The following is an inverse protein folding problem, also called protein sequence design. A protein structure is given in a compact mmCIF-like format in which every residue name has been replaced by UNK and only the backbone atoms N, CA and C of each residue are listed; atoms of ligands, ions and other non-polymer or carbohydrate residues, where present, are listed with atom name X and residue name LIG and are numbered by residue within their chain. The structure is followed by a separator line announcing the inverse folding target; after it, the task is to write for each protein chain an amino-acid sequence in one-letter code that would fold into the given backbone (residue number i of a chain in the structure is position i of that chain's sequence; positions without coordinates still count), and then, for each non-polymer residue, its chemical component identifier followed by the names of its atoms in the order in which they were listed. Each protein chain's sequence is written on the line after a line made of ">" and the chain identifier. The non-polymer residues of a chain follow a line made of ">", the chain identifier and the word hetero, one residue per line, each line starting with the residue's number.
data_IF_929488145871
#
_entry.id   IF_929488145871
#
_cell.length_a   1.000
_cell.length_b   1.000
_cell.length_c   1.000
_cell.angle_alpha   90.00
_cell.angle_beta   90.00
_cell.angle_gamma   90.00
#
_symmetry.space_group_name_H-M   'P 1'
#
loop_
_entity.id
_entity.type
_entity.pdbx_description
1 polymer ?
#
# COMPACT_ATOMS: atom_id res chain seq x y z
N UNK A 1 5.32 5.40 -12.42
CA UNK A 1 6.10 6.69 -12.71
C UNK A 1 5.10 7.93 -12.82
N UNK A 2 4.50 7.90 -13.88
CA UNK A 2 3.18 9.21 -14.09
C UNK A 2 2.59 9.70 -13.00
N UNK A 3 2.18 8.40 -12.33
CA UNK A 3 0.76 8.82 -11.26
C UNK A 3 1.89 9.78 -10.08
N UNK A 4 3.37 9.40 -9.61
CA UNK A 4 4.31 9.75 -8.85
C UNK A 4 4.33 11.63 -9.19
N UNK A 5 4.67 11.93 -10.85
CA UNK A 5 5.08 13.05 -10.90
C UNK A 5 3.67 13.67 -11.03
N UNK A 6 2.58 13.78 -11.21
CA UNK A 6 1.14 13.77 -11.16
C UNK A 6 0.60 14.41 -9.83
N UNK A 7 0.52 13.39 -8.71
CA UNK A 7 0.15 13.52 -7.51
C UNK A 7 1.53 13.80 -6.62
N UNK A 8 2.33 13.49 -6.61
CA UNK A 8 3.19 13.89 -5.29
C UNK A 8 4.83 13.59 -5.80
N UNK A 9 5.38 14.40 -6.54
CA UNK A 9 6.66 14.95 -7.13
C UNK A 9 7.66 14.58 -6.53
N UNK A 10 8.94 14.43 -6.93
CA UNK A 10 10.12 13.75 -5.87
C UNK A 10 11.08 15.44 -5.69
N UNK A 11 11.01 15.28 -4.81
CA UNK A 11 12.07 16.50 -4.41
C UNK A 11 13.46 16.80 -5.03
N UNK A 12 13.79 17.58 -5.10
CA UNK A 12 15.53 17.86 -5.65
C UNK A 12 16.34 16.85 -4.89
N UNK A 13 17.33 15.91 -5.61
CA UNK A 13 18.42 14.97 -4.68
C UNK A 13 17.46 14.28 -4.30
N UNK A 14 16.20 13.66 -4.10
CA UNK A 14 15.27 12.21 -3.55
C UNK A 14 15.54 11.46 -4.56
N UNK A 15 16.16 10.35 -4.29
CA UNK A 15 16.47 8.86 -5.46
C UNK A 15 15.15 7.88 -4.72
N UNK A 16 14.69 7.00 -5.68
CA UNK A 16 13.90 5.80 -5.56
C UNK A 16 14.63 4.47 -5.37
N UNK A 17 14.27 3.85 -4.15
CA UNK A 17 14.93 2.80 -3.54
C UNK A 17 14.24 1.87 -3.50
N UNK A 18 13.09 1.92 -3.61
CA UNK A 18 11.93 1.06 -4.50
C UNK A 18 10.68 1.38 -4.46
N UNK A 19 10.00 0.67 -5.23
CA UNK A 19 8.70 0.88 -6.08
C UNK A 19 7.60 -0.26 -5.78
N UNK A 20 6.52 -0.35 -4.94
CA UNK A 20 5.78 -1.60 -5.30
C UNK A 20 4.48 -1.40 -5.10
N UNK A 21 3.85 -1.73 -6.48
CA UNK A 21 2.24 -1.61 -6.93
C UNK A 21 0.99 -3.03 -6.80
N UNK A 22 0.01 -2.66 -6.05
CA UNK A 22 -1.19 -3.48 -5.77
C UNK A 22 -2.49 -3.34 -5.57
N UNK A 23 -3.36 -3.91 -5.19
CA UNK A 23 -4.64 -3.64 -4.61
C UNK A 23 -4.52 -3.70 -3.67
N UNK A 24 -4.99 -2.57 -2.89
CA UNK A 24 -5.23 -2.14 -1.46
C UNK A 24 -6.31 -2.60 -0.44
N UNK A 25 -6.15 -2.76 0.61
CA UNK A 25 -6.62 -2.90 1.02
C UNK A 25 -6.90 -2.68 2.77
N UNK A 26 -7.43 -1.57 3.66
CA UNK A 26 -7.63 -0.85 4.52
C UNK A 26 -7.92 -1.93 5.85
N UNK A 27 -7.66 -2.42 6.53
CA UNK A 27 -8.15 -3.02 7.89
C UNK A 27 -7.77 -2.59 8.73
N UNK A 28 -9.02 -2.63 9.82
CA UNK A 28 -9.10 -1.75 11.02
C UNK A 28 -8.68 -3.19 11.70
N UNK A 29 -8.20 -3.19 13.01
CA UNK A 29 -8.09 -3.87 14.13
C UNK A 29 -8.87 -4.56 14.90
N UNK A 30 -9.84 -3.53 15.10
CA UNK A 30 -11.85 -3.93 15.51
C UNK A 30 -12.52 -5.60 14.40
N UNK A 31 -12.71 -6.20 15.31
CA UNK A 31 -13.08 -7.26 14.81
C UNK A 31 -14.73 -7.16 14.20
N UNK A 32 -15.37 -6.51 14.71
CA UNK A 32 -16.68 -5.59 14.11
C UNK A 32 -16.32 -4.93 12.54
N UNK A 33 -15.20 -3.82 12.70
CA UNK A 33 -15.00 -3.62 11.34
C UNK A 33 -13.89 -4.56 10.32
N UNK A 34 -14.11 -5.51 10.99
CA UNK A 34 -13.66 -6.72 9.98
C UNK A 34 -14.62 -7.25 9.52
N UNK A 35 -16.18 -7.47 10.25
CA UNK A 35 -16.99 -8.35 9.26
C UNK A 35 -17.74 -6.99 8.67
N UNK A 36 -17.74 -5.89 9.09
CA UNK A 36 -18.39 -5.00 8.24
C UNK A 36 -17.50 -4.73 6.71
N UNK A 37 -16.27 -4.72 7.21
CA UNK A 37 -15.50 -4.89 5.70
C UNK A 37 -15.66 -6.02 4.84
N UNK A 38 -16.10 -7.10 5.13
CA UNK A 38 -16.17 -7.99 4.49
C UNK A 38 -17.16 -8.13 3.49
N UNK A 39 -18.49 -7.13 4.20
CA UNK A 39 -19.92 -6.98 3.14
C UNK A 39 -19.27 -6.09 2.71
N UNK A 40 -18.87 -4.84 2.59
CA UNK A 40 -18.32 -4.04 1.75
C UNK A 40 -17.25 -4.31 0.81
N UNK A 41 -16.25 -5.48 0.80
CA UNK A 41 -16.22 -6.27 0.24
C UNK A 41 -16.71 -6.65 -0.93
N UNK A 42 -17.82 -7.14 -0.78
CA UNK A 42 -19.10 -8.15 -1.67
C UNK A 42 -19.34 -6.99 -2.56
N UNK A 43 -19.80 -5.98 -1.62
CA UNK A 43 -20.51 -4.63 -2.87
C UNK A 43 -19.76 -4.30 -3.76
N UNK A 44 -18.25 -3.83 -2.98
CA UNK A 44 -17.21 -3.70 -4.09
C UNK A 44 -16.79 -4.34 -5.00
N UNK A 45 -17.04 -5.50 -5.00
CA UNK A 45 -17.10 -6.60 -5.96
C UNK A 45 -17.64 -6.38 -7.19
N UNK A 46 -19.49 -6.23 -6.43
CA UNK A 46 -20.34 -6.47 -7.42
C UNK A 46 -20.49 -4.54 -8.24
N UNK A 47 -20.04 -3.75 -7.52
CA UNK A 47 -20.13 -2.54 -7.95
C UNK A 47 -18.33 -2.20 -8.55
N UNK A 48 -17.96 -3.36 -8.71
CA UNK A 48 -16.37 -2.94 -9.83
C UNK A 48 -15.67 -2.04 -9.24
N UNK A 49 -15.95 -1.83 -8.05
CA UNK A 49 -14.85 -0.79 -7.23
C UNK A 49 -13.21 -1.23 -7.07
N UNK A 50 -12.04 -0.79 -7.01
CA UNK A 50 -10.92 -1.58 -6.69
C UNK A 50 -10.31 -0.53 -6.43
N UNK A 51 -9.21 -0.36 -5.28
CA UNK A 51 -8.42 0.51 -4.60
C UNK A 51 -7.25 0.14 -4.96
N UNK A 52 -6.29 0.49 -5.45
CA UNK A 52 -5.00 0.22 -6.01
C UNK A 52 -4.03 1.26 -5.22
N UNK A 53 -3.10 0.75 -4.67
CA UNK A 53 -1.95 1.25 -4.06
C UNK A 53 -0.84 1.62 -4.95
N UNK A 54 0.13 2.83 -4.66
CA UNK A 54 1.42 2.95 -5.24
C UNK A 54 2.54 3.30 -3.83
N UNK A 55 3.01 2.46 -3.67
CA UNK A 55 4.37 2.60 -2.80
C UNK A 55 5.43 3.04 -3.11
N UNK A 56 5.95 4.10 -2.92
CA UNK A 56 7.50 4.65 -3.46
C UNK A 56 7.90 5.13 -1.99
N UNK A 57 9.30 4.67 -1.79
CA UNK A 57 10.16 4.00 -0.94
C UNK A 57 11.50 5.24 -1.69
N UNK A 58 11.78 6.45 -1.09
CA UNK A 58 12.74 7.31 -1.35
C UNK A 58 13.90 7.30 -0.25
N UNK A 59 15.34 8.38 -0.48
CA UNK A 59 15.95 8.35 0.36
C UNK A 59 15.19 9.23 1.62
N UNK A 60 14.50 9.55 1.47
CA UNK A 60 14.24 11.01 2.52
C UNK A 60 12.80 10.68 2.83
N UNK A 61 11.72 9.82 2.45
CA UNK A 61 10.53 9.63 2.77
C UNK A 61 9.42 8.43 2.27
N UNK A 62 9.15 7.68 2.52
CA UNK A 62 7.61 6.83 1.79
C UNK A 62 6.43 7.71 1.38
N UNK A 63 6.30 7.58 0.24
CA UNK A 63 4.77 8.06 -0.83
C UNK A 63 4.38 7.02 -0.79
N UNK A 64 2.63 7.52 -0.59
CA UNK A 64 2.10 6.07 -1.14
C UNK A 64 0.95 6.84 -1.11
N UNK A 65 0.38 6.30 -2.43
CA UNK A 65 -0.92 7.02 -3.97
C UNK A 65 -1.72 6.09 -4.14
N UNK A 66 -3.08 6.07 -3.34
CA UNK A 66 -4.08 5.39 -3.21
C UNK A 66 -5.14 5.93 -3.94
N UNK A 67 -5.18 5.34 -5.06
CA UNK A 67 -6.29 5.50 -6.17
C UNK A 67 -7.60 4.44 -6.58
N UNK A 68 -8.33 4.94 -6.05
CA UNK A 68 -9.91 4.40 -6.16
C UNK A 68 -10.70 4.19 -7.38
N UNK A 69 -11.15 3.26 -8.48
CA UNK A 69 -11.96 2.96 -9.24
C UNK A 69 -13.38 2.90 -9.32
N UNK A 70 -13.99 3.24 -10.00
CA UNK A 70 -15.43 2.64 -9.85
C UNK A 70 -15.65 2.41 -10.97
N UNK A 71 -16.45 0.59 -11.31
CA UNK A 71 -16.33 0.10 -12.36
C UNK A 71 -15.64 0.42 -13.14
N UNK A 72 -14.44 -0.61 -12.55
CA UNK A 72 -12.65 -0.43 -13.21
C UNK A 72 -12.14 0.25 -14.03
N UNK A 73 -13.16 1.59 -14.39
CA UNK A 73 -12.01 2.72 -15.38
C UNK A 73 -12.48 3.69 -15.27
N UNK A 74 -13.67 4.30 -14.47
CA UNK A 74 -13.70 5.70 -13.07
C UNK A 74 -12.67 5.80 -12.65
N UNK A 75 -11.37 6.71 -12.28
CA UNK A 75 -11.05 7.43 -10.72
C UNK A 75 -12.05 8.28 -10.58
N UNK A 76 -12.02 7.66 -8.79
CA UNK A 76 -13.75 8.20 -8.25
C UNK A 76 -12.60 9.24 -6.87
N UNK A 77 -11.32 8.44 -6.67
CA UNK A 77 -10.83 9.23 -5.59
C UNK A 77 -9.17 9.20 -5.97
N UNK A 78 -8.22 10.15 -5.59
CA UNK A 78 -6.88 9.66 -5.24
C UNK A 78 -6.66 10.45 -4.25
N UNK A 79 -5.37 9.64 -3.04
CA UNK A 79 -5.14 10.13 -1.97
C UNK A 79 -3.88 9.52 -2.18
N UNK A 80 -2.94 11.12 -2.22
CA UNK A 80 -1.01 10.79 -1.92
C UNK A 80 -1.02 11.66 -0.41
N UNK A 81 -0.18 10.44 0.03
CA UNK A 81 0.55 11.11 1.47
C UNK A 81 2.04 10.49 1.52
N UNK A 82 2.60 11.50 2.26
CA UNK A 82 4.01 11.51 2.26
C UNK A 82 4.03 10.94 3.96
N UNK A 83 4.61 9.77 3.70
CA UNK A 83 5.28 9.28 5.24
C UNK A 83 6.62 9.49 5.75
N UNK A 84 6.69 10.42 6.58
CA UNK A 84 7.99 10.38 7.16
C UNK A 84 8.65 8.92 8.05
N UNK A 85 9.93 8.91 7.82
CA UNK A 85 10.24 7.22 8.93
C UNK A 85 9.92 7.14 10.21
N UNK A 86 9.47 8.07 10.97
CA UNK A 86 9.09 8.16 11.84
C UNK A 86 7.55 7.83 12.21
N UNK A 87 6.56 7.94 11.24
CA UNK A 87 5.89 7.46 11.25
C UNK A 87 4.76 6.64 10.87
N UNK A 88 6.04 5.40 10.45
CA UNK A 88 5.84 4.08 10.29
C UNK A 88 6.19 3.42 11.36
N UNK A 89 4.86 3.09 11.77
CA UNK A 89 4.99 1.99 13.49
C UNK A 89 5.57 0.72 12.75
N UNK A 90 4.69 0.14 11.64
CA UNK A 90 5.96 -1.60 11.60
C UNK A 90 5.70 -1.53 9.63
N UNK A 91 6.66 -2.40 9.38
CA UNK A 91 6.18 -3.05 7.94
C UNK A 91 6.93 -4.19 7.68
N UNK A 92 5.71 -4.93 7.24
CA UNK A 92 6.11 -6.56 7.74
C UNK A 92 5.22 -7.32 5.91
N UNK A 93 5.23 -8.28 6.17
CA UNK A 93 4.76 -9.36 5.06
C UNK A 93 3.89 -10.65 5.61
N UNK A 94 2.43 -10.69 4.99
CA UNK A 94 2.15 -11.62 5.02
C UNK A 94 1.48 -12.22 3.55
N UNK A 95 1.11 -13.46 3.84
CA UNK A 95 0.73 -14.59 3.38
C UNK A 95 -0.81 -15.31 3.11
N UNK A 96 -1.61 -14.54 2.44
CA UNK A 96 -2.87 -15.58 2.55
C UNK A 96 -3.01 -16.13 1.43
N UNK A 97 -3.99 -17.29 1.90
CA UNK A 97 -3.89 -18.93 1.25
C UNK A 97 -5.49 -18.63 0.63
N UNK A 98 -6.35 -18.40 -0.84
CA UNK A 98 -7.45 -18.51 -0.82
C UNK A 98 -7.88 -19.36 -1.70
N UNK A 99 -8.38 -21.10 -1.11
CA UNK A 99 -8.60 -21.78 -1.57
C UNK A 99 -7.66 -23.05 -2.07
N UNK A 100 -6.93 -23.32 -0.73
CA UNK A 100 -6.02 -24.23 -0.90
C UNK A 100 -4.63 -23.76 -1.51
N UNK A 101 -4.82 -23.36 -3.07
CA UNK A 101 -4.45 -23.67 -4.42
C UNK A 101 -3.43 -22.11 -4.78
N UNK A 102 -4.05 -20.95 -4.03
CA UNK A 102 -4.11 -19.85 -4.81
C UNK A 102 -3.20 -18.75 -3.21
N UNK A 103 -1.61 -19.02 -3.55
CA UNK A 103 -1.11 -17.89 -2.74
C UNK A 103 -1.23 -16.58 -3.09
N UNK A 104 -1.41 -15.26 -1.88
CA UNK A 104 -1.63 -14.05 -2.10
C UNK A 104 -0.61 -13.56 -1.20
N UNK A 105 0.43 -12.42 -1.51
CA UNK A 105 1.77 -12.14 -1.15
C UNK A 105 1.30 -10.29 -0.86
N UNK A 106 1.22 -9.85 0.16
CA UNK A 106 1.00 -8.85 1.04
C UNK A 106 1.85 -8.42 1.61
N UNK A 107 2.39 -7.28 1.37
CA UNK A 107 3.12 -5.80 2.14
C UNK A 107 1.96 -5.22 3.30
N UNK A 108 2.32 -5.61 4.50
CA UNK A 108 1.78 -4.50 5.07
C UNK A 108 2.33 -3.42 6.23
N UNK A 109 1.72 -2.31 5.87
CA UNK A 109 2.22 -0.84 6.55
C UNK A 109 1.79 -0.34 7.64
N UNK A 110 1.57 -0.67 8.84
CA UNK A 110 1.34 0.28 10.17
C UNK A 110 1.68 1.86 9.93
N UNK A 111 0.70 2.87 9.95
CA UNK A 111 1.17 4.08 10.24
C UNK A 111 -0.27 4.66 10.60
N UNK A 112 0.33 5.70 11.97
CA UNK A 112 -0.56 6.51 12.73
C UNK A 112 -2.21 5.84 13.02
N UNK A 113 -1.87 4.35 13.68
CA UNK A 113 -3.31 3.58 13.70
C UNK A 113 -3.72 2.70 12.82
N UNK A 114 -3.72 3.08 11.56
CA UNK A 114 -3.96 2.55 10.35
C UNK A 114 -3.16 2.02 9.64
N UNK A 115 -3.77 0.35 9.55
CA UNK A 115 -3.13 -0.45 8.59
C UNK A 115 -3.74 -0.98 7.54
N UNK A 116 -2.31 -0.73 6.46
CA UNK A 116 -2.94 -1.03 5.30
C UNK A 116 -2.06 -2.39 4.42
N UNK A 117 -2.86 -3.18 3.97
CA UNK A 117 -2.14 -4.41 3.09
C UNK A 117 -2.53 -3.91 1.67
N UNK A 118 -1.21 -4.28 1.12
CA UNK A 118 -1.57 -4.03 -0.13
C UNK A 118 -0.84 -5.60 -1.03
N UNK A 119 -1.49 -6.16 -1.75
CA UNK A 119 -1.35 -7.63 -2.63
C UNK A 119 -0.25 -7.27 -3.97
N UNK A 120 0.69 -7.22 -3.55
CA UNK A 120 1.64 -7.04 -4.65
C UNK A 120 1.53 -7.62 -6.03
N UNK A 121 1.83 -6.78 -6.90
CA UNK A 121 1.71 -7.22 -8.35
C UNK A 121 3.31 -7.53 -8.44
N UNK A 122 4.24 -7.92 -7.83
CA UNK A 122 5.46 -7.86 -8.04
C UNK A 122 5.74 -9.10 -7.40
N UNK A 123 4.78 -9.85 -5.84
CA UNK A 123 5.42 -11.07 -5.73
C UNK A 123 5.84 -10.93 -4.21
N UNK A 124 6.38 -11.93 -4.01
CA UNK A 124 7.15 -11.59 -2.74
C UNK A 124 8.37 -10.73 -2.79
N UNK A 125 8.92 -10.76 -3.63
CA UNK A 125 10.32 -10.49 -3.59
C UNK A 125 10.14 -8.58 -4.02
N UNK A 126 9.07 -8.30 -4.13
CA UNK A 126 8.92 -6.99 -4.68
C UNK A 126 8.71 -6.24 -3.37
N UNK A 127 7.55 -7.09 -2.29
CA UNK A 127 7.99 -6.87 -1.10
C UNK A 127 8.74 -6.80 0.06
N UNK A 128 9.90 -7.94 -0.34
CA UNK A 128 11.04 -7.85 0.65
C UNK A 128 12.08 -6.75 0.34
N UNK A 129 12.22 -6.30 -0.62
CA UNK A 129 12.60 -5.26 -1.38
C UNK A 129 12.30 -3.97 -0.66
N UNK A 130 10.92 -4.22 -1.27
CA UNK A 130 10.16 -2.46 -0.22
C UNK A 130 10.56 -2.65 1.52
N UNK A 131 10.24 -4.01 2.16
CA UNK A 131 10.25 -3.90 3.25
C UNK A 131 12.48 -3.62 3.89
N UNK A 132 13.03 -3.83 3.33
CA UNK A 132 14.21 -3.67 3.23
C UNK A 132 14.76 -2.02 2.98
N UNK A 133 14.24 -1.55 2.33
CA UNK A 133 14.27 -0.19 1.58
C UNK A 133 13.63 0.69 2.68
N UNK A 134 12.66 0.24 3.32
CA UNK A 134 11.83 1.19 5.17
C UNK A 134 12.50 0.83 5.95
N UNK A 135 12.79 -0.04 6.28
CA UNK A 135 14.19 -0.52 7.51
C UNK A 135 14.99 0.33 7.19
N UNK A 136 15.85 0.19 6.37
CA UNK A 136 16.86 0.97 5.96
C UNK A 136 16.84 3.00 6.50
N UNK A 137 15.60 3.20 5.70
CA UNK A 137 15.42 4.63 6.06
C UNK A 137 14.83 4.73 7.38
N UNK A 138 14.33 3.90 7.83
CA UNK A 138 14.01 3.97 9.38
C UNK A 138 15.15 4.38 10.53
N UNK A 139 16.08 3.49 10.04
CA UNK A 139 17.34 3.21 10.80
C UNK A 139 18.37 4.65 10.71
N UNK A 140 18.18 4.89 9.64
CA UNK A 140 19.37 5.81 8.55
C UNK A 140 19.14 7.22 9.34
N UNK A 141 17.78 7.81 9.38
CA UNK A 141 17.19 9.07 9.28
C UNK A 141 16.73 9.45 10.75
N UNK A 142 17.60 10.30 11.45
CA UNK A 142 16.94 10.04 12.84
C UNK A 142 15.53 10.73 13.40
#
# INVERSE_FOLDING_TARGET
>A
MKELEKYMPLKENEAIYSTIRGDCYNTSPDILNRMLGFLFRIVAILTGTRKKALIVVTNSRMIKIETQKLFWFIDNSVSAISLTPRSISTVGYSLARSMIIFKSHYLELASRGLTTMIKSEDGKDGIYKTINSVTHITQTLP
#
